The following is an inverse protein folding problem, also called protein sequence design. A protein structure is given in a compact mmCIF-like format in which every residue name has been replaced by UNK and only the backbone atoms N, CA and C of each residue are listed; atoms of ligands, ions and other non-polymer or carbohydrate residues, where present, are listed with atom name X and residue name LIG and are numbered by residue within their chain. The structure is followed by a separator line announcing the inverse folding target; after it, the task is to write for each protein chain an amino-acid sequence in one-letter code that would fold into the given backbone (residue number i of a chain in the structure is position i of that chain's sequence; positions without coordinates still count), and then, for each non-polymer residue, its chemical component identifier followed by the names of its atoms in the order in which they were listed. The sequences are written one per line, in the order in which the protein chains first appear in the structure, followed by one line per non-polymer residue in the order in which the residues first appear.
data_IF_313812612427
#
_entry.id   IF_313812612427
#
_cell.length_a   1.000
_cell.length_b   1.000
_cell.length_c   1.000
_cell.angle_alpha   90.00
_cell.angle_beta   90.00
_cell.angle_gamma   90.00
#
_symmetry.space_group_name_H-M   'P 1'
#
loop_
_entity.id
_entity.type
_entity.pdbx_description
1 polymer ?
2 branched ?
3 branched ?
4 non-polymer ?
5 water ?
#
# COMPACT_ATOMS: atom_id res chain seq x y z
N UNK A 2 8.62 23.56 -6.53
CA UNK A 2 9.02 22.30 -5.79
C UNK A 2 9.49 22.58 -4.34
N UNK A 3 10.50 23.44 -4.18
CA UNK A 3 11.04 23.79 -2.84
C UNK A 3 10.06 24.75 -2.13
N UNK A 4 9.26 25.44 -2.94
CA UNK A 4 8.21 26.37 -2.45
C UNK A 4 6.95 25.65 -1.95
N UNK A 5 6.61 24.54 -2.58
CA UNK A 5 5.46 23.77 -2.13
C UNK A 5 5.87 22.58 -1.27
N UNK A 6 5.12 22.31 -0.23
CA UNK A 6 5.50 21.21 0.70
C UNK A 6 4.45 20.13 0.63
N UNK A 7 4.88 18.94 0.21
CA UNK A 7 4.02 17.77 0.25
C UNK A 7 4.71 16.53 0.70
N UNK A 8 3.94 15.48 0.97
CA UNK A 8 4.56 14.16 1.19
C UNK A 8 4.87 13.53 -0.16
N UNK A 9 6.11 13.07 -0.32
CA UNK A 9 6.49 12.39 -1.55
C UNK A 9 5.71 11.11 -1.71
N UNK A 10 5.33 10.52 -0.61
CA UNK A 10 4.55 9.32 -0.67
C UNK A 10 3.58 9.18 0.46
N UNK A 11 2.39 8.79 0.11
CA UNK A 11 1.34 8.54 1.08
C UNK A 11 0.68 7.15 0.91
N UNK A 12 0.39 6.46 2.01
CA UNK A 12 -0.28 5.14 1.94
C UNK A 12 -1.66 5.11 2.57
N UNK A 13 -2.56 4.47 1.85
CA UNK A 13 -3.94 4.28 2.31
C UNK A 13 -4.45 2.88 1.99
N UNK A 14 -5.29 2.36 2.87
CA UNK A 14 -5.79 1.01 2.72
C UNK A 14 -6.93 1.03 1.73
N UNK A 15 -6.89 0.04 0.84
CA UNK A 15 -7.98 -0.18 -0.09
C UNK A 15 -9.31 -0.17 0.65
N UNK A 16 -10.24 0.67 0.17
CA UNK A 16 -11.54 0.80 0.84
C UNK A 16 -11.57 1.81 1.97
N UNK A 17 -10.38 2.26 2.42
CA UNK A 17 -10.26 3.27 3.50
C UNK A 17 -10.00 4.76 3.11
N UNK A 18 -9.25 5.46 3.98
CA UNK A 18 -9.07 6.91 3.83
C UNK A 18 -7.62 7.31 4.02
N UNK A 19 -7.19 8.29 3.22
CA UNK A 19 -5.92 9.03 3.40
C UNK A 19 -6.12 10.51 3.27
N UNK A 20 -5.03 11.19 3.52
CA UNK A 20 -4.91 12.61 3.38
C UNK A 20 -3.61 12.89 2.64
N UNK A 21 -3.65 13.81 1.69
CA UNK A 21 -2.45 14.26 0.97
C UNK A 21 -2.15 15.70 1.35
N UNK A 22 -1.21 15.93 2.28
CA UNK A 22 -0.88 17.29 2.63
C UNK A 22 -0.38 18.16 1.43
N UNK A 23 -0.55 19.46 1.54
CA UNK A 23 0.00 20.42 0.57
C UNK A 23 -0.08 21.82 1.12
N UNK A 24 1.06 22.48 1.20
CA UNK A 24 1.14 23.84 1.72
C UNK A 24 2.06 24.69 0.92
N UNK A 25 1.62 25.91 0.69
CA UNK A 25 2.51 26.96 0.23
C UNK A 25 3.31 27.48 1.40
N UNK A 26 4.60 27.20 1.36
CA UNK A 26 5.52 27.64 2.38
C UNK A 26 5.69 29.17 2.38
N UNK A 27 5.51 29.78 3.55
CA UNK A 27 5.94 31.17 3.80
C UNK A 27 7.45 31.28 4.02
N UNK A 28 7.99 32.51 4.11
CA UNK A 28 7.27 33.72 3.72
C UNK A 28 7.12 33.69 2.23
N UNK A 29 6.10 34.33 1.72
CA UNK A 29 6.01 34.48 0.28
C UNK A 29 5.24 35.71 -0.11
N UNK A 30 5.87 36.46 -1.00
CA UNK A 30 5.31 37.66 -1.62
C UNK A 30 4.06 37.34 -2.46
N UNK A 31 3.94 36.09 -2.88
CA UNK A 31 3.03 35.72 -3.91
C UNK A 31 1.57 35.78 -3.42
N UNK A 32 0.64 35.73 -4.36
CA UNK A 32 -0.77 35.64 -4.10
C UNK A 32 -1.37 34.48 -4.88
N UNK A 33 -2.30 33.77 -4.28
CA UNK A 33 -2.78 32.59 -4.87
C UNK A 33 -4.09 32.84 -5.54
N UNK A 34 -4.15 32.48 -6.82
CA UNK A 34 -5.31 32.78 -7.67
C UNK A 34 -6.20 31.59 -7.68
N UNK A 35 -5.58 30.45 -7.44
CA UNK A 35 -6.27 29.15 -7.37
C UNK A 35 -5.29 28.02 -7.07
N UNK A 36 -5.84 26.88 -6.69
CA UNK A 36 -5.08 25.67 -6.42
C UNK A 36 -5.84 24.54 -7.01
N UNK A 37 -5.15 23.60 -7.62
CA UNK A 37 -5.76 22.39 -8.05
C UNK A 37 -4.86 21.23 -7.81
N UNK A 38 -5.47 20.06 -7.75
CA UNK A 38 -4.77 18.79 -7.67
C UNK A 38 -5.07 18.11 -8.96
N UNK A 39 -4.02 17.60 -9.58
CA UNK A 39 -4.11 16.95 -10.90
C UNK A 39 -3.50 15.58 -10.83
N UNK A 40 -3.96 14.69 -11.66
CA UNK A 40 -3.23 13.47 -11.89
C UNK A 40 -1.99 13.74 -12.72
N UNK A 41 -1.31 12.67 -13.07
CA UNK A 41 -0.16 12.70 -13.97
C UNK A 41 -0.57 13.19 -15.39
N UNK A 42 -1.64 12.61 -15.91
CA UNK A 42 -2.08 12.94 -17.29
C UNK A 42 -2.65 14.36 -17.38
N UNK A 43 -2.73 15.04 -16.25
CA UNK A 43 -3.20 16.44 -16.23
C UNK A 43 -4.65 16.64 -15.83
N UNK A 44 -5.40 15.52 -15.72
CA UNK A 44 -6.81 15.58 -15.27
C UNK A 44 -6.94 16.13 -13.85
N UNK A 45 -7.78 17.14 -13.72
CA UNK A 45 -8.02 17.80 -12.45
C UNK A 45 -8.99 17.00 -11.68
N UNK A 46 -8.75 16.95 -10.40
CA UNK A 46 -9.43 16.04 -9.53
C UNK A 46 -10.05 16.83 -8.38
N UNK A 47 -9.40 17.93 -8.05
CA UNK A 47 -9.89 18.81 -7.03
C UNK A 47 -9.44 20.22 -7.36
N UNK A 48 -10.33 21.18 -7.11
CA UNK A 48 -10.05 22.57 -7.45
C UNK A 48 -10.52 23.49 -6.37
N UNK A 49 -9.71 24.49 -6.07
CA UNK A 49 -10.11 25.47 -5.10
C UNK A 49 -9.78 26.88 -5.58
N UNK A 50 -10.76 27.79 -5.46
CA UNK A 50 -10.65 29.20 -5.86
C UNK A 50 -11.20 30.14 -4.79
N UNK A 51 -10.45 31.22 -4.46
CA UNK A 51 -10.85 32.10 -3.36
C UNK A 51 -12.23 32.71 -3.46
N UNK A 52 -12.79 32.79 -4.68
CA UNK A 52 -14.19 33.31 -4.88
C UNK A 52 -15.16 32.24 -5.29
N UNK A 53 -14.76 31.44 -6.27
CA UNK A 53 -15.67 30.49 -6.90
C UNK A 53 -15.88 29.28 -6.01
N UNK A 54 -15.04 29.16 -4.99
CA UNK A 54 -15.23 28.11 -4.02
C UNK A 54 -14.49 26.87 -4.39
N UNK A 55 -15.00 25.73 -4.01
CA UNK A 55 -14.32 24.48 -4.14
C UNK A 55 -15.05 23.63 -5.16
N UNK A 56 -14.36 22.75 -5.88
CA UNK A 56 -15.09 21.83 -6.81
C UNK A 56 -14.33 20.59 -7.17
N UNK A 57 -15.05 19.53 -7.38
CA UNK A 57 -14.46 18.21 -7.72
C UNK A 57 -15.12 17.81 -9.06
N UNK A 58 -14.55 18.31 -10.16
CA UNK A 58 -15.14 18.31 -11.48
C UNK A 58 -15.16 16.97 -12.16
N UNK A 59 -14.46 16.02 -11.59
CA UNK A 59 -14.33 14.71 -12.15
C UNK A 59 -15.19 13.67 -11.48
N UNK A 60 -15.79 12.84 -12.30
CA UNK A 60 -16.81 11.88 -11.89
C UNK A 60 -16.20 10.66 -11.23
N UNK A 61 -14.96 10.35 -11.60
CA UNK A 61 -14.18 9.31 -10.87
C UNK A 61 -13.75 9.73 -9.47
N UNK A 62 -13.87 11.03 -9.16
CA UNK A 62 -13.36 11.55 -7.89
C UNK A 62 -14.35 12.60 -7.33
N UNK A 63 -15.55 12.14 -7.02
CA UNK A 63 -16.61 13.03 -6.59
C UNK A 63 -16.44 13.58 -5.16
N UNK A 64 -17.26 14.57 -4.87
CA UNK A 64 -17.33 15.12 -3.54
C UNK A 64 -17.73 14.07 -2.51
N UNK A 65 -18.29 12.98 -2.94
CA UNK A 65 -18.63 11.93 -1.97
C UNK A 65 -17.38 11.22 -1.47
N UNK A 66 -16.25 11.39 -2.18
CA UNK A 66 -14.97 10.71 -1.80
C UNK A 66 -13.83 11.69 -1.47
N UNK A 67 -13.81 12.82 -2.13
CA UNK A 67 -12.73 13.77 -1.97
C UNK A 67 -13.21 15.00 -1.23
N UNK A 68 -12.27 15.67 -0.57
CA UNK A 68 -12.57 16.89 0.11
C UNK A 68 -11.30 17.57 0.58
N UNK A 69 -11.40 18.88 0.80
CA UNK A 69 -10.26 19.66 1.26
C UNK A 69 -10.32 19.75 2.77
N UNK A 70 -9.21 19.47 3.41
CA UNK A 70 -9.09 19.62 4.87
C UNK A 70 -8.79 21.04 5.25
N UNK A 71 -9.81 21.81 5.53
CA UNK A 71 -9.57 23.14 6.05
C UNK A 71 -8.99 23.07 7.50
N UNK A 72 -7.98 23.87 7.80
CA UNK A 72 -7.52 24.02 9.21
C UNK A 72 -7.42 25.50 9.62
N UNK A 73 -8.27 26.33 8.99
CA UNK A 73 -8.36 27.79 9.25
C UNK A 73 -9.70 28.10 9.89
N UNK A 74 -9.84 29.32 10.47
CA UNK A 74 -11.03 29.72 11.24
C UNK A 74 -12.25 30.13 10.39
N UNK A 75 -12.41 29.43 9.26
CA UNK A 75 -13.52 29.66 8.29
C UNK A 75 -13.46 31.05 7.64
N UNK A 76 -12.34 31.73 7.86
CA UNK A 76 -12.21 33.15 7.48
C UNK A 76 -10.79 33.45 6.95
N UNK A 77 -10.19 32.46 6.30
CA UNK A 77 -8.84 32.62 5.73
C UNK A 77 -8.85 33.32 4.36
N UNK A 78 -8.01 34.34 4.24
CA UNK A 78 -7.75 35.02 2.97
C UNK A 78 -6.45 34.45 2.32
N UNK A 79 -5.35 34.56 3.06
CA UNK A 79 -3.98 34.15 2.63
C UNK A 79 -3.97 32.82 1.83
N UNK A 80 -4.66 31.80 2.35
CA UNK A 80 -4.99 30.52 1.59
C UNK A 80 -3.91 29.51 1.13
N UNK A 81 -3.13 29.01 2.08
CA UNK A 81 -1.93 28.24 1.72
C UNK A 81 -1.96 26.74 2.00
N UNK A 82 -3.07 26.23 2.52
CA UNK A 82 -3.17 24.79 2.82
C UNK A 82 -4.17 24.10 1.86
N UNK A 83 -3.73 23.17 1.04
CA UNK A 83 -4.60 22.55 0.07
C UNK A 83 -4.69 21.06 0.32
N UNK A 84 -4.47 20.67 1.56
CA UNK A 84 -4.55 19.25 1.95
C UNK A 84 -5.80 18.53 1.40
N UNK A 85 -5.60 17.50 0.61
CA UNK A 85 -6.73 16.75 -0.03
C UNK A 85 -6.96 15.44 0.74
N UNK A 86 -8.21 15.18 1.12
CA UNK A 86 -8.60 13.92 1.81
C UNK A 86 -9.39 13.10 0.87
N UNK A 87 -9.14 11.82 0.94
CA UNK A 87 -9.87 10.81 0.17
C UNK A 87 -10.55 9.84 1.12
N UNK A 88 -11.73 9.34 0.75
CA UNK A 88 -12.31 8.10 1.37
C UNK A 88 -12.84 7.12 0.34
N UNK A 89 -13.10 5.89 0.76
CA UNK A 89 -13.42 4.83 -0.18
C UNK A 89 -12.34 4.57 -1.21
N UNK A 90 -11.08 4.60 -0.77
CA UNK A 90 -9.99 4.42 -1.73
C UNK A 90 -10.23 3.20 -2.67
N UNK A 91 -9.89 3.40 -3.92
CA UNK A 91 -9.97 2.34 -4.91
C UNK A 91 -8.62 2.10 -5.52
N UNK A 92 -8.50 0.99 -6.21
CA UNK A 92 -7.27 0.66 -6.90
C UNK A 92 -6.95 1.72 -7.95
N UNK A 93 -8.00 2.21 -8.59
CA UNK A 93 -7.90 3.20 -9.66
C UNK A 93 -7.24 4.49 -9.19
N UNK A 94 -7.36 4.79 -7.90
CA UNK A 94 -6.83 6.03 -7.34
C UNK A 94 -5.33 6.03 -7.20
N UNK A 95 -4.72 4.86 -7.27
CA UNK A 95 -3.27 4.81 -7.19
C UNK A 95 -2.71 5.80 -8.22
N UNK A 96 -1.71 6.57 -7.84
CA UNK A 96 -0.96 7.33 -8.81
C UNK A 96 -0.22 8.48 -8.17
N UNK A 97 0.46 9.24 -9.01
CA UNK A 97 1.10 10.47 -8.59
C UNK A 97 0.20 11.68 -8.83
N UNK A 98 -0.04 12.45 -7.79
CA UNK A 98 -0.88 13.63 -7.88
C UNK A 98 -0.09 14.92 -7.68
N UNK A 99 -0.41 15.90 -8.50
CA UNK A 99 0.29 17.19 -8.47
C UNK A 99 -0.54 18.22 -7.74
N UNK A 100 0.05 18.86 -6.74
CA UNK A 100 -0.59 19.96 -6.03
C UNK A 100 -0.05 21.25 -6.64
N UNK A 101 -0.89 22.00 -7.36
CA UNK A 101 -0.42 23.17 -8.16
C UNK A 101 -1.13 24.46 -7.75
N UNK A 102 -0.40 25.29 -7.05
CA UNK A 102 -0.86 26.66 -6.75
C UNK A 102 -0.55 27.60 -7.88
N UNK A 103 -1.59 28.17 -8.46
CA UNK A 103 -1.42 29.24 -9.43
C UNK A 103 -1.25 30.54 -8.70
N UNK A 104 -0.02 31.08 -8.71
CA UNK A 104 0.26 32.31 -8.07
C UNK A 104 0.66 33.47 -9.01
N UNK A 105 0.63 34.70 -8.46
CA UNK A 105 0.86 35.95 -9.17
C UNK A 105 1.88 36.72 -8.39
N UNK A 106 2.88 37.24 -9.08
CA UNK A 106 3.05 37.19 -10.51
C UNK A 106 4.00 36.09 -11.02
N UNK A 107 4.65 35.36 -10.16
CA UNK A 107 5.72 34.47 -10.66
C UNK A 107 5.26 33.02 -10.89
N UNK A 108 3.98 32.83 -11.21
CA UNK A 108 3.50 31.58 -11.82
C UNK A 108 3.23 30.43 -10.87
N UNK A 109 2.99 29.26 -11.48
CA UNK A 109 2.51 28.06 -10.78
C UNK A 109 3.66 27.27 -10.13
N UNK A 110 3.57 27.02 -8.82
CA UNK A 110 4.57 26.20 -8.09
C UNK A 110 3.94 24.86 -7.69
N UNK A 111 4.69 23.77 -7.85
CA UNK A 111 4.06 22.46 -7.73
C UNK A 111 4.82 21.37 -6.99
N UNK A 112 4.06 20.59 -6.25
CA UNK A 112 4.55 19.43 -5.54
C UNK A 112 3.84 18.16 -5.92
N UNK A 113 4.57 17.05 -5.87
CA UNK A 113 4.07 15.76 -6.34
C UNK A 113 4.03 14.72 -5.22
N UNK A 114 2.92 14.02 -5.14
CA UNK A 114 2.71 13.03 -4.10
C UNK A 114 2.26 11.72 -4.70
N UNK A 115 2.98 10.68 -4.37
CA UNK A 115 2.62 9.34 -4.78
C UNK A 115 1.62 8.75 -3.81
N UNK A 116 0.39 8.62 -4.28
CA UNK A 116 -0.66 7.98 -3.53
C UNK A 116 -0.69 6.47 -3.76
N UNK A 117 -0.28 5.73 -2.73
CA UNK A 117 -0.19 4.25 -2.82
C UNK A 117 -1.33 3.62 -2.11
N UNK A 118 -2.10 2.84 -2.87
CA UNK A 118 -3.23 2.13 -2.35
C UNK A 118 -2.79 0.74 -1.96
N UNK A 119 -2.97 0.40 -0.70
CA UNK A 119 -2.45 -0.85 -0.16
C UNK A 119 -3.51 -1.77 0.41
N UNK A 120 -3.34 -3.07 0.22
CA UNK A 120 -4.26 -4.08 0.80
C UNK A 120 -3.51 -5.09 1.66
N UNK A 121 -3.86 -5.11 2.94
CA UNK A 121 -3.27 -6.00 3.92
C UNK A 121 -3.76 -7.44 3.71
N UNK A 122 -2.82 -8.36 3.47
CA UNK A 122 -3.20 -9.74 3.18
C UNK A 122 -3.40 -10.54 4.45
N UNK A 123 -4.20 -11.59 4.33
CA UNK A 123 -4.37 -12.56 5.43
C UNK A 123 -3.36 -13.68 5.23
N UNK A 124 -2.68 -14.06 6.29
CA UNK A 124 -1.65 -15.12 6.19
C UNK A 124 -1.90 -16.32 7.05
N UNK A 125 -1.56 -17.48 6.51
CA UNK A 125 -1.57 -18.70 7.29
C UNK A 125 -0.60 -19.68 6.76
N UNK A 126 -0.22 -20.64 7.60
CA UNK A 126 0.75 -21.66 7.24
C UNK A 126 0.34 -23.04 7.77
N UNK A 127 0.72 -24.08 7.06
CA UNK A 127 0.34 -25.41 7.42
C UNK A 127 1.53 -26.35 7.14
N UNK A 128 1.67 -27.37 7.98
CA UNK A 128 2.53 -28.47 7.69
C UNK A 128 1.80 -29.41 6.75
N UNK A 129 2.55 -29.94 5.80
CA UNK A 129 2.08 -31.05 5.01
C UNK A 129 2.63 -32.41 5.56
N UNK A 130 1.73 -33.32 5.94
CA UNK A 130 2.14 -34.62 6.53
C UNK A 130 2.60 -35.49 5.38
N UNK A 131 3.89 -35.74 5.31
CA UNK A 131 4.47 -36.55 4.22
C UNK A 131 4.95 -37.92 4.67
N UNK A 132 5.27 -38.78 3.71
CA UNK A 132 5.88 -40.09 4.00
C UNK A 132 7.37 -40.12 3.65
N UNK A 133 8.13 -40.88 4.41
CA UNK A 133 9.55 -41.05 4.14
C UNK A 133 9.78 -41.21 2.61
N UNK A 134 10.96 -40.82 2.12
CA UNK A 134 11.28 -41.02 0.70
C UNK A 134 12.43 -40.24 0.10
N UNK A 135 12.91 -40.70 -1.07
CA UNK A 135 13.90 -40.01 -1.89
C UNK A 135 13.29 -38.79 -2.54
N UNK A 136 11.97 -38.83 -2.69
CA UNK A 136 11.22 -37.78 -3.36
C UNK A 136 11.24 -36.53 -2.51
N UNK A 137 12.09 -35.56 -2.87
CA UNK A 137 11.98 -34.23 -2.22
C UNK A 137 10.60 -33.62 -2.52
N UNK A 138 9.81 -33.41 -1.48
CA UNK A 138 8.43 -32.92 -1.62
C UNK A 138 8.14 -31.74 -0.71
N UNK A 139 6.91 -31.25 -0.76
CA UNK A 139 6.49 -30.11 0.07
C UNK A 139 6.06 -30.61 1.44
N UNK A 140 6.75 -30.11 2.44
CA UNK A 140 6.50 -30.45 3.84
C UNK A 140 5.82 -29.33 4.56
N UNK A 141 5.79 -28.16 3.92
CA UNK A 141 5.10 -26.97 4.46
C UNK A 141 4.74 -26.00 3.37
N UNK A 142 3.64 -25.27 3.58
CA UNK A 142 3.34 -24.12 2.71
C UNK A 142 2.76 -22.93 3.48
N UNK A 143 3.13 -21.75 2.98
CA UNK A 143 2.69 -20.47 3.52
C UNK A 143 1.82 -19.74 2.52
N UNK A 144 0.76 -19.13 3.00
CA UNK A 144 -0.16 -18.48 2.09
C UNK A 144 -0.55 -17.06 2.51
N UNK A 145 -0.16 -16.08 1.68
CA UNK A 145 -0.56 -14.69 1.90
C UNK A 145 -1.61 -14.25 0.92
N UNK A 146 -2.85 -14.14 1.36
CA UNK A 146 -3.96 -13.89 0.43
C UNK A 146 -4.40 -12.44 0.45
N UNK A 147 -4.60 -11.91 -0.76
CA UNK A 147 -5.19 -10.57 -1.01
C UNK A 147 -4.32 -9.40 -0.64
N UNK A 148 -3.02 -9.50 -0.94
CA UNK A 148 -2.08 -8.41 -0.65
C UNK A 148 -1.88 -7.44 -1.79
N UNK A 149 -1.55 -6.20 -1.46
CA UNK A 149 -1.26 -5.20 -2.47
C UNK A 149 -0.32 -4.19 -1.90
N UNK A 150 0.92 -4.16 -2.39
CA UNK A 150 1.42 -5.06 -3.41
C UNK A 150 1.51 -6.53 -2.93
N UNK A 151 2.09 -7.39 -3.77
CA UNK A 151 2.27 -8.75 -3.36
C UNK A 151 3.14 -8.83 -2.13
N UNK A 152 2.72 -9.65 -1.18
CA UNK A 152 3.53 -9.97 -0.02
C UNK A 152 4.79 -10.76 -0.43
N UNK A 153 5.85 -10.60 0.36
CA UNK A 153 7.07 -11.39 0.17
C UNK A 153 7.16 -12.44 1.26
N UNK A 154 7.40 -13.67 0.82
CA UNK A 154 7.50 -14.80 1.72
C UNK A 154 8.88 -15.38 1.64
N UNK A 155 9.46 -15.63 2.79
CA UNK A 155 10.68 -16.44 2.89
C UNK A 155 10.50 -17.43 4.01
N UNK A 156 11.36 -18.46 4.03
CA UNK A 156 11.40 -19.45 5.13
C UNK A 156 12.62 -19.36 5.98
N UNK A 157 12.45 -19.75 7.25
CA UNK A 157 13.56 -19.87 8.20
C UNK A 157 13.68 -21.32 8.73
N UNK A 158 14.82 -21.95 8.43
CA UNK A 158 15.03 -23.37 8.78
C UNK A 158 16.51 -23.74 8.92
N UNK A 159 16.77 -24.60 9.88
CA UNK A 159 18.12 -25.19 10.08
C UNK A 159 18.37 -26.36 9.12
N UNK A 160 17.30 -26.96 8.62
CA UNK A 160 17.40 -28.02 7.60
C UNK A 160 17.86 -27.43 6.28
N UNK A 161 17.91 -28.27 5.24
CA UNK A 161 18.46 -27.85 3.93
C UNK A 161 17.55 -27.90 2.70
N UNK A 162 16.32 -27.41 2.85
CA UNK A 162 15.32 -27.53 1.79
C UNK A 162 15.21 -26.29 0.92
N UNK A 163 14.82 -26.48 -0.35
CA UNK A 163 14.56 -25.34 -1.26
C UNK A 163 13.14 -24.81 -1.09
N UNK A 164 12.98 -23.52 -1.21
CA UNK A 164 11.63 -22.94 -1.22
C UNK A 164 11.35 -22.41 -2.59
N UNK A 165 10.12 -22.63 -3.04
CA UNK A 165 9.65 -22.05 -4.29
C UNK A 165 8.16 -21.64 -4.19
N UNK A 166 7.83 -20.46 -4.71
CA UNK A 166 6.46 -19.95 -4.61
C UNK A 166 5.83 -19.54 -5.91
N UNK A 167 4.53 -19.30 -5.84
CA UNK A 167 3.72 -18.91 -7.02
C UNK A 167 2.63 -17.89 -6.69
N UNK A 168 2.20 -17.17 -7.71
CA UNK A 168 1.23 -16.07 -7.56
C UNK A 168 -0.10 -16.29 -8.30
N UNK A 169 -1.16 -15.74 -7.72
CA UNK A 169 -2.48 -15.65 -8.39
C UNK A 169 -3.26 -14.40 -7.95
N UNK A 170 -4.05 -13.83 -8.84
CA UNK A 170 -4.83 -12.68 -8.40
C UNK A 170 -5.74 -13.02 -7.23
N UNK A 171 -5.81 -12.10 -6.28
CA UNK A 171 -6.74 -12.22 -5.14
C UNK A 171 -8.19 -12.01 -5.58
N UNK A 172 -9.11 -12.17 -4.66
CA UNK A 172 -10.54 -11.98 -4.91
C UNK A 172 -10.80 -10.59 -5.41
N UNK A 173 -10.04 -9.63 -4.84
CA UNK A 173 -10.15 -8.22 -5.23
C UNK A 173 -9.13 -7.76 -6.26
N UNK A 174 -9.63 -7.12 -7.31
CA UNK A 174 -8.73 -6.67 -8.34
C UNK A 174 -7.72 -5.74 -7.69
N UNK A 175 -6.47 -5.85 -8.12
CA UNK A 175 -5.35 -5.09 -7.58
C UNK A 175 -4.57 -5.91 -6.57
N UNK A 176 -5.24 -6.92 -6.00
CA UNK A 176 -4.65 -7.71 -4.93
C UNK A 176 -4.09 -9.01 -5.52
N UNK A 177 -3.03 -9.54 -4.91
CA UNK A 177 -2.48 -10.85 -5.30
C UNK A 177 -2.12 -11.74 -4.14
N UNK A 178 -2.44 -13.02 -4.32
CA UNK A 178 -2.19 -14.04 -3.32
C UNK A 178 -0.92 -14.83 -3.66
N UNK A 179 0.02 -14.88 -2.71
CA UNK A 179 1.23 -15.70 -2.90
C UNK A 179 1.23 -16.96 -2.05
N UNK A 180 1.51 -18.06 -2.73
CA UNK A 180 1.63 -19.40 -2.10
C UNK A 180 3.09 -19.90 -2.20
N UNK A 181 3.70 -20.11 -1.04
CA UNK A 181 5.07 -20.63 -1.00
C UNK A 181 5.16 -21.99 -0.35
N UNK A 182 5.76 -22.92 -1.08
CA UNK A 182 5.93 -24.28 -0.60
C UNK A 182 7.40 -24.52 -0.27
N UNK A 183 7.62 -25.00 0.96
CA UNK A 183 8.94 -25.45 1.40
C UNK A 183 9.09 -26.93 1.20
N UNK A 184 10.17 -27.33 0.57
CA UNK A 184 10.34 -28.73 0.22
C UNK A 184 11.71 -29.23 0.56
N UNK A 185 11.77 -30.51 0.94
CA UNK A 185 13.04 -31.17 1.11
C UNK A 185 12.83 -32.67 1.05
N UNK A 186 13.94 -33.41 1.01
CA UNK A 186 13.88 -34.84 1.11
C UNK A 186 13.42 -35.30 2.53
N UNK A 187 12.17 -35.84 2.63
CA UNK A 187 11.56 -36.30 3.89
C UNK A 187 12.26 -37.50 4.52
N UNK A 188 13.15 -37.20 5.44
CA UNK A 188 13.73 -38.20 6.34
C UNK A 188 13.00 -38.20 7.69
N UNK A 189 12.71 -39.41 8.18
CA UNK A 189 11.99 -39.65 9.46
C UNK A 189 12.39 -38.81 10.67
N UNK A 190 13.60 -38.27 10.66
CA UNK A 190 14.15 -37.54 11.81
C UNK A 190 13.75 -36.08 11.76
N UNK A 191 12.89 -35.75 10.81
CA UNK A 191 12.50 -34.37 10.58
C UNK A 191 11.29 -34.01 11.40
N UNK A 192 10.49 -35.03 11.74
CA UNK A 192 9.21 -34.83 12.42
C UNK A 192 9.46 -34.08 13.68
N UNK A 193 8.70 -33.01 13.89
CA UNK A 193 8.83 -32.19 15.10
C UNK A 193 9.68 -30.93 14.94
N UNK A 194 10.43 -30.87 13.84
CA UNK A 194 11.33 -29.75 13.62
C UNK A 194 10.56 -28.53 13.24
N UNK A 195 10.87 -27.43 13.92
CA UNK A 195 10.17 -26.16 13.67
C UNK A 195 10.75 -25.55 12.45
N UNK A 196 9.86 -25.03 11.65
CA UNK A 196 10.21 -24.31 10.47
C UNK A 196 9.31 -23.09 10.36
N UNK A 197 9.92 -21.91 10.24
CA UNK A 197 9.12 -20.70 10.22
C UNK A 197 8.95 -20.07 8.86
N UNK A 198 7.71 -19.71 8.60
CA UNK A 198 7.38 -18.92 7.43
C UNK A 198 7.46 -17.42 7.77
N UNK A 199 8.23 -16.70 6.97
CA UNK A 199 8.38 -15.25 7.16
C UNK A 199 7.78 -14.44 6.02
N UNK A 200 6.76 -13.68 6.36
CA UNK A 200 6.09 -12.86 5.37
C UNK A 200 6.22 -11.37 5.64
N UNK A 201 6.83 -10.67 4.67
CA UNK A 201 6.98 -9.19 4.68
C UNK A 201 5.95 -8.49 3.80
N UNK A 202 5.57 -7.29 4.22
CA UNK A 202 4.56 -6.48 3.50
C UNK A 202 4.46 -5.08 4.03
N UNK A 203 3.86 -4.21 3.26
CA UNK A 203 3.81 -2.80 3.67
C UNK A 203 2.93 -2.62 4.89
N UNK A 204 1.81 -3.32 4.89
CA UNK A 204 0.81 -3.09 5.93
C UNK A 204 1.26 -3.68 7.24
N UNK A 205 2.48 -4.21 7.25
CA UNK A 205 3.05 -4.79 8.48
C UNK A 205 4.32 -4.08 8.82
N UNK A 206 4.34 -3.46 10.00
CA UNK A 206 5.52 -2.70 10.40
C UNK A 206 6.60 -3.69 10.75
N UNK A 207 6.20 -4.83 11.30
CA UNK A 207 7.12 -5.94 11.58
C UNK A 207 6.73 -7.23 10.82
N UNK A 208 7.69 -7.85 10.09
CA UNK A 208 7.45 -9.10 9.39
C UNK A 208 6.77 -10.15 10.27
N UNK A 209 5.85 -10.88 9.66
CA UNK A 209 5.03 -11.85 10.38
C UNK A 209 5.68 -13.23 10.31
N UNK A 210 5.76 -13.87 11.47
CA UNK A 210 6.32 -15.20 11.59
C UNK A 210 5.25 -16.26 11.88
N UNK A 211 5.10 -17.19 10.95
CA UNK A 211 4.12 -18.26 11.10
C UNK A 211 4.84 -19.62 11.24
N UNK A 212 5.13 -20.01 12.48
CA UNK A 212 5.87 -21.24 12.73
C UNK A 212 5.08 -22.49 12.36
N UNK A 213 5.80 -23.49 11.92
CA UNK A 213 5.20 -24.73 11.56
C UNK A 213 6.08 -25.85 12.01
N UNK A 214 5.46 -26.90 12.49
CA UNK A 214 6.22 -28.05 12.88
C UNK A 214 5.93 -29.23 11.93
N UNK A 215 7.02 -29.74 11.37
CA UNK A 215 6.98 -30.77 10.32
C UNK A 215 6.39 -32.06 10.82
N UNK A 216 5.71 -32.75 9.91
CA UNK A 216 4.95 -33.95 10.26
C UNK A 216 5.20 -35.11 9.27
N UNK A 217 6.00 -36.06 9.72
CA UNK A 217 6.31 -37.26 8.90
C UNK A 217 5.47 -38.51 9.29
N UNK A 218 4.50 -38.86 8.43
CA UNK A 218 3.53 -39.95 8.70
C UNK A 218 4.22 -41.25 9.07
N UNK A 219 3.52 -42.04 9.88
CA UNK A 219 4.01 -43.34 10.36
C UNK A 219 5.27 -43.19 11.21
N UNK A 220 5.47 -41.99 11.77
CA UNK A 220 6.66 -41.66 12.58
C UNK A 220 6.37 -40.47 13.53
N UNK A 221 6.35 -40.71 14.82
CA UNK A 221 6.05 -39.68 15.79
C UNK A 221 6.51 -40.10 17.16
N UNK A 222 6.72 -39.12 18.01
CA UNK A 222 7.02 -39.30 19.46
C UNK A 222 5.78 -39.48 20.30
#
# INVERSE_FOLDING_TARGET
QDVRVRVLPEVRGRLGGTVELPCHLLPPTTERVSQVTWQRLDGTVVAAFHPSFGVDFPNSQFSKDRLSFVRARPETNADLRDATLAFRGLRVEDEGNYTCEFATFPNGTRRGVTWLRVIAQPENHAEAQEVTIGPQSVAVARCVSTGGRPPARITWISSLGGEAKDTQEPGIQAGTVTIISRYSLVPVGRADGVKVTCRVEHESFEEPILLPVTLSVRYHHHHHH
#
